data_IF_771818994193
#
_entry.id   IF_771818994193
#
_cell.length_a   1.000
_cell.length_b   1.000
_cell.length_c   1.000
_cell.angle_alpha   90.00
_cell.angle_beta   90.00
_cell.angle_gamma   90.00
#
_symmetry.space_group_name_H-M   'P 1'
#
loop_
_entity.id
_entity.type
_entity.pdbx_description
1 polymer ?
#
# COMPACT_ATOMS: atom_id res chain seq x y z
N UNK A 1 53.85 1.49 -16.50
CA UNK A 1 54.59 0.44 -16.44
C UNK A 1 54.41 -0.53 -15.15
N UNK A 2 53.31 -1.00 -15.18
CA UNK A 2 53.27 -2.18 -13.89
C UNK A 2 54.35 -3.00 -13.15
N UNK A 3 54.86 -3.20 -12.15
CA UNK A 3 55.25 -4.42 -11.52
C UNK A 3 54.30 -5.41 -11.15
N UNK A 4 54.19 -6.65 -11.47
CA UNK A 4 53.31 -7.68 -11.34
C UNK A 4 54.11 -8.46 -10.31
N UNK A 5 53.06 -9.34 -9.44
CA UNK A 5 53.51 -10.58 -8.43
C UNK A 5 54.58 -11.02 -6.91
N UNK A 6 53.85 -11.34 -6.53
CA UNK A 6 54.57 -12.43 -5.34
C UNK A 6 53.27 -12.93 -4.90
N UNK A 7 53.00 -14.66 -5.54
CA UNK A 7 52.32 -15.52 -4.91
C UNK A 7 53.44 -15.82 -3.90
N UNK A 8 52.30 -16.39 -3.05
CA UNK A 8 52.79 -17.41 -1.94
C UNK A 8 51.41 -18.01 -1.17
N UNK A 9 51.19 -19.13 -1.48
CA UNK A 9 50.35 -19.95 -0.69
C UNK A 9 50.02 -19.82 0.85
N UNK A 10 48.75 -20.42 1.42
CA UNK A 10 48.14 -21.14 1.85
C UNK A 10 48.60 -21.32 3.32
N UNK A 11 48.37 -21.30 4.16
CA UNK A 11 48.12 -22.16 5.58
C UNK A 11 46.95 -21.89 6.38
N UNK A 12 46.33 -22.48 7.04
CA UNK A 12 45.13 -22.57 8.12
C UNK A 12 44.52 -21.45 8.57
N UNK A 13 43.18 -22.18 8.48
CA UNK A 13 41.86 -21.46 9.49
C UNK A 13 40.73 -22.46 9.09
N UNK A 14 40.95 -23.66 9.73
CA UNK A 14 39.92 -24.39 9.91
C UNK A 14 39.66 -25.05 10.84
N UNK A 15 38.79 -24.30 11.90
CA UNK A 15 38.33 -24.80 13.59
C UNK A 15 36.58 -24.60 13.52
N UNK A 16 35.85 -25.11 12.86
CA UNK A 16 34.42 -25.75 13.12
C UNK A 16 34.17 -26.93 13.72
N UNK A 17 34.62 -27.27 14.82
CA UNK A 17 33.47 -28.48 15.76
C UNK A 17 33.16 -28.35 16.82
N UNK A 18 31.79 -27.75 17.14
CA UNK A 18 31.05 -28.07 18.71
C UNK A 18 31.13 -29.27 18.99
N UNK A 19 31.28 -30.15 20.14
CA UNK A 19 31.06 -30.96 20.92
C UNK A 19 30.20 -30.78 21.80
N UNK A 20 29.01 -31.09 21.75
CA UNK A 20 28.47 -31.61 23.43
C UNK A 20 27.16 -33.10 22.96
N UNK A 21 27.68 -33.80 23.66
CA UNK A 21 27.20 -35.22 23.91
C UNK A 21 26.38 -35.49 25.69
N UNK A 22 25.11 -36.14 25.87
CA UNK A 22 25.17 -36.74 26.64
C UNK A 22 24.40 -36.23 28.15
N UNK A 23 23.76 -36.26 29.03
CA UNK A 23 23.02 -37.46 29.59
C UNK A 23 22.56 -37.53 31.13
N UNK A 24 21.03 -37.53 30.92
CA UNK A 24 20.51 -37.99 32.48
C UNK A 24 19.46 -37.49 32.23
N UNK A 25 18.43 -37.88 33.02
CA UNK A 25 17.75 -39.25 33.81
C UNK A 25 16.35 -39.06 34.55
N UNK A 26 15.89 -40.15 34.80
CA UNK A 26 15.31 -40.29 35.87
C UNK A 26 13.57 -40.06 35.72
N UNK A 27 12.66 -40.47 35.27
CA UNK A 27 11.39 -41.46 36.32
C UNK A 27 10.46 -40.53 37.25
N UNK A 28 9.44 -41.13 36.72
CA UNK A 28 8.00 -40.69 37.63
C UNK A 28 6.67 -40.93 36.49
N UNK A 29 6.20 -42.35 36.39
CA UNK A 29 5.70 -42.91 37.84
C UNK A 29 4.37 -42.89 36.43
N UNK A 30 3.53 -43.97 36.50
CA UNK A 30 2.06 -44.32 35.88
C UNK A 30 1.74 -44.27 36.85
N UNK A 31 0.25 -43.74 36.89
CA UNK A 31 -1.07 -44.35 37.15
C UNK A 31 -2.08 -44.22 36.16
N UNK A 32 -2.94 -45.12 36.20
CA UNK A 32 -4.27 -45.62 35.27
C UNK A 32 -5.25 -45.75 35.88
N UNK A 33 -6.35 -46.20 35.43
CA UNK A 33 -7.89 -46.56 35.81
C UNK A 33 -8.81 -45.01 36.12
N UNK A 34 -10.06 -44.64 35.98
CA UNK A 34 -10.85 -45.44 34.60
C UNK A 34 -12.21 -44.48 35.01
N UNK A 35 -12.67 -44.56 33.60
CA UNK A 35 -14.17 -44.13 33.23
C UNK A 35 -15.08 -43.96 33.93
N UNK A 36 -16.26 -42.58 34.11
CA UNK A 36 -17.97 -42.63 34.84
C UNK A 36 -18.09 -42.02 33.07
N UNK A 37 -18.92 -42.31 32.10
CA UNK A 37 -20.18 -42.71 31.99
C UNK A 37 -20.88 -41.60 32.49
N UNK A 38 -21.68 -41.23 31.14
CA UNK A 38 -23.05 -40.49 31.21
C UNK A 38 -23.63 -38.89 31.52
N UNK A 39 -23.81 -38.29 30.32
CA UNK A 39 -25.60 -37.94 30.04
C UNK A 39 -25.55 -37.20 28.93
N UNK A 40 -25.92 -37.81 27.93
CA UNK A 40 -26.91 -36.87 26.41
C UNK A 40 -27.32 -35.58 27.43
N UNK A 41 -26.97 -34.32 26.31
CA UNK A 41 -28.11 -33.00 26.51
C UNK A 41 -27.99 -32.90 25.08
N UNK A 42 -28.55 -32.95 24.29
CA UNK A 42 -28.76 -32.11 23.12
C UNK A 42 -29.58 -31.07 23.57
N UNK A 43 -29.35 -30.04 22.62
CA UNK A 43 -30.46 -28.48 22.80
C UNK A 43 -30.79 -28.68 21.58
N UNK A 44 -32.10 -28.85 21.08
CA UNK A 44 -32.82 -28.60 19.99
C UNK A 44 -32.56 -27.80 19.24
N UNK A 45 -32.42 -27.74 17.60
CA UNK A 45 -32.26 -26.62 16.75
C UNK A 45 -33.39 -25.98 16.64
N UNK A 46 -33.82 -25.04 17.14
CA UNK A 46 -34.94 -24.06 16.19
C UNK A 46 -34.72 -23.61 15.45
N UNK A 47 -35.83 -24.06 14.19
CA UNK A 47 -35.82 -23.78 13.21
C UNK A 47 -36.64 -22.39 13.01
N UNK A 48 -36.12 -21.14 12.70
CA UNK A 48 -37.48 -19.86 11.90
C UNK A 48 -38.17 -20.41 11.45
N UNK A 49 -38.99 -19.74 11.74
CA UNK A 49 -40.61 -20.11 10.72
C UNK A 49 -40.74 -18.81 10.09
N UNK A 50 -40.10 -18.74 8.70
CA UNK A 50 -39.95 -17.93 7.55
C UNK A 50 -41.83 -17.78 7.47
N UNK A 51 -41.63 -16.53 8.02
CA UNK A 51 -43.32 -16.06 7.19
C UNK A 51 -43.14 -15.61 5.99
N UNK A 52 -43.89 -15.44 5.12
CA UNK A 52 -43.90 -14.65 3.78
C UNK A 52 -44.56 -13.15 3.99
N UNK A 53 -43.73 -12.21 4.14
CA UNK A 53 -44.42 -10.91 3.86
C UNK A 53 -45.34 -10.28 2.73
N UNK A 54 -46.41 -10.40 3.35
CA UNK A 54 -47.27 -9.79 2.35
C UNK A 54 -46.94 -8.71 1.20
N UNK A 55 -47.24 -8.96 -0.44
CA UNK A 55 -46.89 -7.61 -1.26
C UNK A 55 -47.72 -6.48 -0.71
N UNK A 56 -46.47 -5.55 -1.17
CA UNK A 56 -47.63 -4.46 -1.16
C UNK A 56 -46.68 -3.86 -2.51
N UNK A 57 -47.57 -2.59 -3.26
CA UNK A 57 -47.73 -2.10 -4.78
C UNK A 57 -46.65 -1.09 -5.01
N UNK A 58 -45.90 -1.43 -6.34
CA UNK A 58 -45.35 -0.73 -7.30
C UNK A 58 -45.54 0.48 -7.11
N UNK A 59 -44.49 1.25 -6.98
CA UNK A 59 -44.72 2.91 -7.49
C UNK A 59 -44.61 2.97 -8.76
N UNK A 60 -45.45 3.70 -9.88
CA UNK A 60 -45.45 4.39 -10.77
C UNK A 60 -44.64 5.52 -10.99
N UNK A 61 -43.74 5.01 -11.82
CA UNK A 61 -42.31 5.61 -12.31
C UNK A 61 -43.11 7.13 -12.74
N UNK A 62 -42.76 8.46 -12.44
CA UNK A 62 -42.81 9.51 -12.39
C UNK A 62 -42.47 10.10 -13.69
N UNK A 63 -42.99 9.75 -15.29
CA UNK A 63 -42.81 10.66 -16.17
C UNK A 63 -43.08 11.92 -16.28
N UNK A 64 -42.05 12.61 -16.05
CA UNK A 64 -41.54 14.14 -16.74
C UNK A 64 -41.51 14.02 -18.43
N UNK A 65 -41.64 15.36 -18.96
CA UNK A 65 -42.21 15.61 -20.42
C UNK A 65 -40.42 15.91 -20.53
N UNK A 66 -39.33 16.18 -21.07
CA UNK A 66 -38.12 17.02 -21.10
C UNK A 66 -38.70 18.10 -22.25
N UNK A 67 -38.47 19.19 -21.73
CA UNK A 67 -38.66 20.43 -22.06
C UNK A 67 -37.44 20.92 -23.10
N UNK A 68 -37.76 20.67 -24.23
CA UNK A 68 -36.50 21.09 -25.62
C UNK A 68 -36.36 22.64 -25.81
N UNK A 69 -35.18 23.42 -25.05
CA UNK A 69 -35.32 24.65 -25.63
C UNK A 69 -34.86 24.60 -26.55
N UNK A 70 -35.27 25.94 -27.10
CA UNK A 70 -35.23 26.17 -28.48
C UNK A 70 -34.30 27.20 -28.41
N UNK A 71 -33.25 26.96 -29.37
CA UNK A 71 -31.53 27.64 -29.79
C UNK A 71 -31.97 29.02 -30.61
N UNK A 72 -32.10 30.24 -29.93
CA UNK A 72 -31.90 31.16 -30.67
C UNK A 72 -30.33 31.62 -30.50
N UNK A 73 -30.30 31.93 -31.45
CA UNK A 73 -28.53 32.79 -31.79
C UNK A 73 -28.72 33.93 -31.85
N UNK A 74 -27.47 34.73 -30.95
CA UNK A 74 -27.01 35.72 -30.84
C UNK A 74 -25.76 36.06 -30.43
N UNK A 75 -24.50 36.66 -31.21
CA UNK A 75 -23.61 37.14 -30.70
C UNK A 75 -22.91 37.97 -30.29
N UNK A 76 -22.08 38.30 -29.22
CA UNK A 76 -21.25 39.57 -29.15
C UNK A 76 -19.87 38.91 -28.56
N UNK A 77 -18.86 39.48 -29.45
CA UNK A 77 -17.43 39.19 -29.17
C UNK A 77 -16.88 39.81 -27.77
N UNK A 78 -15.79 39.61 -27.53
CA UNK A 78 -14.84 40.49 -27.29
C UNK A 78 -13.41 39.69 -27.06
N UNK A 79 -12.30 40.28 -28.12
CA UNK A 79 -10.73 39.84 -28.09
C UNK A 79 -10.14 39.66 -26.75
N UNK A 80 -9.03 38.81 -27.17
CA UNK A 80 -7.59 38.63 -26.64
C UNK A 80 -6.60 37.47 -26.92
N UNK A 81 -5.73 38.38 -28.09
CA UNK A 81 -4.33 38.01 -28.16
C UNK A 81 -3.76 36.67 -27.97
N UNK A 82 -3.16 36.24 -29.19
CA UNK A 82 -2.30 34.59 -29.74
C UNK A 82 -1.07 36.10 -29.36
N UNK A 83 -0.29 34.23 -28.92
CA UNK A 83 1.08 33.63 -29.63
C UNK A 83 2.27 33.10 -28.17
N UNK A 84 2.63 31.83 -28.33
CA UNK A 84 3.78 31.48 -27.84
C UNK A 84 4.25 31.18 -26.51
N UNK A 85 4.31 30.17 -26.02
CA UNK A 85 5.45 28.61 -26.37
C UNK A 85 4.85 27.74 -25.38
N UNK A 86 4.79 26.29 -26.53
CA UNK A 86 5.40 25.09 -25.33
C UNK A 86 6.35 24.38 -24.81
N UNK A 87 6.50 23.80 -24.09
CA UNK A 87 6.40 22.19 -24.48
C UNK A 87 5.58 21.57 -23.26
N UNK A 88 5.29 19.88 -23.68
CA UNK A 88 5.19 18.95 -24.16
C UNK A 88 4.31 17.77 -23.87
N UNK A 89 3.17 17.79 -23.70
CA UNK A 89 2.35 17.09 -23.44
C UNK A 89 1.20 16.43 -24.97
N UNK A 90 1.83 15.30 -25.14
CA UNK A 90 1.52 14.87 -26.49
C UNK A 90 0.39 13.43 -26.30
N UNK A 91 -0.83 14.07 -26.09
CA UNK A 91 -2.05 13.27 -26.08
C UNK A 91 -2.41 12.92 -27.68
N UNK A 92 -1.35 13.04 -28.67
CA UNK A 92 -1.74 12.02 -29.82
C UNK A 92 -3.09 11.40 -30.04
N UNK A 93 -4.46 11.89 -29.86
CA UNK A 93 -5.43 10.94 -30.34
C UNK A 93 -5.27 11.34 -32.25
N UNK A 94 -4.82 10.32 -32.75
CA UNK A 94 -4.43 10.19 -34.18
C UNK A 94 -5.35 8.51 -34.87
N UNK A 95 -6.27 8.34 -35.14
CA UNK A 95 -6.42 7.25 -35.85
C UNK A 95 -5.62 6.37 -37.11
N UNK A 96 -4.89 6.17 -35.97
CA UNK A 96 -3.65 5.21 -36.76
C UNK A 96 -4.47 3.61 -36.55
N UNK A 97 -4.34 3.14 -37.75
CA UNK A 97 -4.61 1.87 -38.27
C UNK A 97 -4.64 1.02 -36.67
N UNK A 98 -5.51 0.03 -36.13
CA UNK A 98 -5.91 -0.62 -34.86
C UNK A 98 -4.53 -1.43 -35.32
N UNK A 99 -3.40 -1.37 -34.62
CA UNK A 99 -2.55 -2.29 -34.87
C UNK A 99 -2.81 -3.40 -33.63
N UNK A 100 -2.59 -4.62 -34.15
CA UNK A 100 -2.33 -5.74 -33.17
C UNK A 100 -1.25 -6.54 -31.98
N UNK A 101 -0.38 -5.18 -32.32
CA UNK A 101 0.89 -5.52 -31.92
C UNK A 101 1.01 -4.15 -31.05
N UNK A 102 0.39 -3.44 -30.53
CA UNK A 102 0.08 -2.27 -29.71
C UNK A 102 -0.20 -2.68 -28.20
N UNK A 103 0.86 -3.12 -27.48
CA UNK A 103 0.58 -3.42 -26.48
C UNK A 103 1.08 -2.31 -25.31
N UNK A 104 1.08 -0.94 -26.05
CA UNK A 104 1.80 -0.05 -24.89
C UNK A 104 0.61 0.25 -23.65
N UNK A 105 -0.60 0.22 -24.27
CA UNK A 105 -1.68 -0.16 -23.25
C UNK A 105 -1.25 -0.78 -22.20
N UNK A 106 -1.41 -1.95 -22.20
CA UNK A 106 -0.83 -3.21 -21.46
C UNK A 106 0.15 -2.75 -20.32
N UNK A 107 1.38 -2.42 -21.28
CA UNK A 107 3.25 -2.05 -20.48
C UNK A 107 2.68 -1.03 -19.54
N UNK A 108 1.89 -0.19 -20.58
CA UNK A 108 1.55 1.44 -19.29
C UNK A 108 1.21 1.14 -17.76
N UNK A 109 -0.35 0.27 -17.89
CA UNK A 109 -1.05 -0.50 -16.90
C UNK A 109 -0.65 -1.27 -15.92
N UNK A 110 0.57 -1.76 -16.55
CA UNK A 110 1.46 -2.79 -15.67
C UNK A 110 2.17 -1.60 -14.84
N UNK A 111 3.02 -0.96 -15.33
CA UNK A 111 3.85 -0.03 -14.91
C UNK A 111 3.50 0.84 -13.78
N UNK A 112 2.53 1.28 -14.30
CA UNK A 112 1.60 2.08 -12.98
C UNK A 112 1.09 1.61 -11.78
N UNK A 113 0.42 0.04 -12.03
CA UNK A 113 0.21 -0.88 -10.91
C UNK A 113 1.23 -1.36 -10.41
N UNK A 114 2.57 -1.47 -10.80
CA UNK A 114 4.04 -1.75 -10.27
C UNK A 114 4.20 -0.50 -9.33
N UNK A 115 3.94 0.66 -9.86
CA UNK A 115 4.89 2.03 -9.46
C UNK A 115 3.67 1.91 -8.10
N UNK A 116 2.82 2.27 -7.91
CA UNK A 116 1.54 2.25 -6.72
C UNK A 116 2.27 1.06 -5.77
N UNK A 117 2.00 0.17 -6.10
CA UNK A 117 2.73 -1.30 -5.32
C UNK A 117 3.45 -0.93 -4.28
N UNK A 118 4.90 -0.49 -5.41
CA UNK A 118 6.02 0.37 -4.54
C UNK A 118 6.02 1.44 -3.68
N UNK A 119 5.05 2.24 -3.87
CA UNK A 119 4.50 3.33 -3.11
C UNK A 119 3.89 2.95 -2.01
N UNK A 120 3.20 1.72 -1.80
CA UNK A 120 2.73 1.66 -1.04
C UNK A 120 3.00 0.64 -0.24
N UNK A 121 3.80 0.01 -0.72
CA UNK A 121 4.87 -0.74 0.39
C UNK A 121 6.01 -0.04 1.00
N UNK A 122 6.47 1.24 -0.14
CA UNK A 122 7.41 2.31 1.05
C UNK A 122 7.34 2.73 2.06
N UNK A 123 5.63 3.24 2.09
CA UNK A 123 4.77 3.49 3.11
C UNK A 123 4.71 2.96 4.61
N UNK A 124 4.73 1.55 4.10
CA UNK A 124 4.48 0.46 5.07
C UNK A 124 5.42 0.00 5.53
N UNK A 125 7.19 -0.04 4.67
CA UNK A 125 8.46 -0.49 5.39
C UNK A 125 8.60 0.50 6.21
N UNK A 126 8.39 1.60 6.47
CA UNK A 126 8.19 2.56 7.78
C UNK A 126 8.04 1.89 8.64
N UNK A 127 7.76 0.53 9.05
CA UNK A 127 7.41 -0.33 9.97
C UNK A 127 8.80 -0.69 10.82
N UNK A 128 9.71 -0.60 10.42
CA UNK A 128 11.18 -0.49 10.94
C UNK A 128 12.31 1.08 11.01
N UNK A 129 11.13 1.90 10.74
CA UNK A 129 12.24 3.24 10.89
C UNK A 129 10.94 4.22 10.45
N UNK A 130 10.54 5.12 11.74
CA UNK A 130 9.60 5.83 12.29
C UNK A 130 9.53 6.87 10.89
N UNK A 131 8.62 7.02 10.57
CA UNK A 131 8.36 8.44 9.79
C UNK A 131 7.93 9.15 10.36
N UNK A 132 8.61 10.43 10.44
CA UNK A 132 8.93 11.64 10.71
C UNK A 132 7.29 12.40 10.64
N UNK A 133 7.21 12.11 8.97
CA UNK A 133 5.48 12.54 8.25
C UNK A 133 4.57 12.62 9.97
N UNK A 134 4.09 11.23 10.23
CA UNK A 134 3.24 10.73 11.25
C UNK A 134 3.24 11.63 12.15
N UNK A 135 4.48 12.34 13.13
CA UNK A 135 4.17 13.54 13.75
C UNK A 135 4.16 15.02 13.37
N UNK A 136 4.45 15.14 12.26
CA UNK A 136 4.46 16.40 11.34
C UNK A 136 2.87 16.79 11.24
N UNK A 137 1.97 15.34 10.81
CA UNK A 137 0.57 15.58 10.57
C UNK A 137 -0.67 16.15 11.25
N UNK A 138 -0.09 15.26 12.34
CA UNK A 138 -0.42 15.94 14.03
C UNK A 138 -1.14 17.46 14.05
N UNK A 139 -2.42 17.34 14.40
CA UNK A 139 -3.14 18.47 14.53
C UNK A 139 -3.20 19.04 16.15
N UNK A 140 -2.59 19.89 16.40
CA UNK A 140 -2.27 20.85 17.87
C UNK A 140 -3.32 21.96 17.72
N UNK A 141 -4.16 21.98 18.97
CA UNK A 141 -4.94 23.24 19.49
C UNK A 141 -3.62 24.30 19.64
N UNK A 142 -3.41 25.69 18.93
CA UNK A 142 -3.28 26.63 19.52
C UNK A 142 -3.37 26.70 20.90
N UNK A 143 -4.68 27.23 21.14
CA UNK A 143 -4.92 27.80 22.64
C UNK A 143 -6.28 26.51 23.30
N UNK A 144 -5.88 26.31 24.71
CA UNK A 144 -6.82 25.69 25.38
C UNK A 144 -8.54 26.13 25.60
N UNK A 145 -9.36 25.33 24.46
CA UNK A 145 -10.41 25.64 23.83
C UNK A 145 -10.60 26.28 22.36
N UNK A 146 -9.68 26.70 21.70
CA UNK A 146 -9.77 27.23 20.67
C UNK A 146 -10.14 26.05 19.42
N UNK A 147 -10.75 26.51 18.22
CA UNK A 147 -11.49 25.73 17.41
C UNK A 147 -9.97 25.49 16.15
N UNK A 148 -9.42 26.49 16.28
CA UNK A 148 -8.08 26.45 15.62
C UNK A 148 -6.98 25.44 15.65
N UNK A 149 -6.94 24.93 15.06
CA UNK A 149 -5.74 23.57 15.01
C UNK A 149 -4.74 24.13 14.05
N UNK A 150 -3.82 24.12 14.20
CA UNK A 150 -2.65 23.66 13.14
C UNK A 150 -1.75 23.02 12.77
N UNK A 151 -1.23 22.20 12.35
CA UNK A 151 -0.14 21.19 11.77
C UNK A 151 0.92 21.38 13.05
N UNK A 152 1.46 20.40 13.13
CA UNK A 152 2.64 20.12 14.36
C UNK A 152 4.13 20.94 13.17
N UNK A 153 3.85 20.22 12.11
CA UNK A 153 5.34 20.63 10.98
C UNK A 153 5.36 22.25 10.47
N UNK A 154 3.97 23.05 11.05
CA UNK A 154 4.21 24.33 11.23
C UNK A 154 4.47 24.60 12.10
N UNK A 155 4.43 24.50 13.15
CA UNK A 155 4.75 24.70 14.85
C UNK A 155 6.25 24.55 14.76
N UNK A 156 6.75 23.42 14.63
CA UNK A 156 7.60 22.75 14.63
C UNK A 156 8.35 21.86 13.91
N UNK A 157 9.95 21.65 13.80
CA UNK A 157 10.53 20.95 13.09
C UNK A 157 11.20 19.74 13.62
N UNK A 158 10.46 18.70 13.03
CA UNK A 158 11.20 17.18 13.66
C UNK A 158 12.16 16.75 12.65
N UNK A 159 13.10 16.68 13.54
CA UNK A 159 13.95 15.79 13.44
C UNK A 159 14.67 14.24 13.58
N UNK A 160 14.94 13.58 12.61
CA UNK A 160 15.08 12.22 13.17
C UNK A 160 16.17 11.87 13.26
N UNK A 161 16.71 11.88 14.83
CA UNK A 161 18.12 11.59 15.46
C UNK A 161 18.67 10.02 14.87
N UNK A 162 19.32 9.51 14.44
CA UNK A 162 19.65 8.45 13.99
C UNK A 162 19.27 7.20 15.16
N UNK A 163 19.01 6.34 14.91
CA UNK A 163 18.22 4.95 15.81
C UNK A 163 17.28 5.39 15.99
N UNK A 164 16.20 4.87 17.14
CA UNK A 164 14.70 5.20 17.52
C UNK A 164 14.64 6.19 18.31
N UNK A 165 15.17 7.34 18.15
CA UNK A 165 14.72 8.92 18.33
C UNK A 165 14.32 9.59 17.72
N UNK A 166 13.69 10.81 17.98
CA UNK A 166 12.90 11.70 16.92
C UNK A 166 13.13 13.21 17.82
N UNK A 167 13.74 13.75 17.44
CA UNK A 167 13.99 15.28 17.91
C UNK A 167 12.92 16.23 17.46
N UNK A 168 12.19 16.81 18.20
CA UNK A 168 10.98 17.94 17.52
C UNK A 168 11.80 19.23 18.13
N UNK A 169 11.67 20.33 17.53
CA UNK A 169 12.19 21.47 18.04
C UNK A 169 11.52 22.44 17.19
N UNK A 170 10.89 22.87 18.86
CA UNK A 170 10.12 24.12 18.90
C UNK A 170 10.41 25.28 18.60
N UNK A 171 9.16 25.78 17.90
CA UNK A 171 9.95 27.18 17.66
C UNK A 171 9.86 28.11 18.82
N UNK A 172 8.65 28.27 18.92
CA UNK A 172 8.20 28.87 20.81
C UNK A 172 7.65 28.92 22.27
N UNK A 173 8.25 28.59 22.71
CA UNK A 173 7.70 27.88 24.57
C UNK A 173 6.55 27.79 24.49
N UNK A 174 5.57 28.74 23.72
CA UNK A 174 4.51 28.99 23.90
C UNK A 174 3.65 27.44 23.84
N UNK A 175 4.15 27.33 22.88
CA UNK A 175 3.82 25.94 22.16
C UNK A 175 4.59 24.32 22.46
N UNK A 176 5.30 24.71 23.44
CA UNK A 176 5.58 23.46 24.39
C UNK A 176 4.45 22.33 24.76
N UNK A 177 3.60 22.88 25.64
CA UNK A 177 2.42 22.40 26.37
C UNK A 177 1.58 21.95 25.63
N UNK A 178 0.96 22.33 24.27
CA UNK A 178 0.13 22.07 23.68
C UNK A 178 0.73 20.85 22.68
N UNK A 179 2.03 21.01 22.42
CA UNK A 179 2.33 20.10 21.09
C UNK A 179 2.94 18.45 22.36
N UNK A 180 3.63 19.03 23.47
CA UNK A 180 3.34 17.54 24.41
C UNK A 180 2.24 17.04 24.70
N UNK A 181 1.45 17.69 24.82
CA UNK A 181 0.06 17.06 24.82
C UNK A 181 -0.78 16.68 24.21
N UNK A 182 -0.50 16.96 23.14
CA UNK A 182 -1.05 16.43 21.65
C UNK A 182 -0.46 15.30 20.76
N UNK A 183 1.17 15.12 21.44
CA UNK A 183 1.39 13.99 21.03
C UNK A 183 1.44 12.57 22.19
N UNK A 184 1.36 12.91 22.96
CA UNK A 184 0.54 12.15 24.07
C UNK A 184 -0.92 11.89 24.12
N UNK A 185 -1.48 12.39 23.58
CA UNK A 185 -3.41 11.92 23.32
C UNK A 185 -3.10 11.49 21.44
N UNK A 186 -2.21 11.46 20.86
CA UNK A 186 -2.51 10.72 19.69
C UNK A 186 -2.36 9.55 19.61
N UNK A 187 -2.77 8.70 18.72
CA UNK A 187 -2.55 7.60 18.05
C UNK A 187 -1.51 6.83 18.06
N UNK A 188 -0.36 7.70 18.58
CA UNK A 188 0.85 6.88 18.54
C UNK A 188 1.93 6.39 19.80
N UNK A 189 1.25 6.73 20.75
CA UNK A 189 1.37 6.65 22.11
C UNK A 189 2.76 6.94 22.17
N UNK A 190 3.40 7.74 21.65
CA UNK A 190 4.70 8.08 21.73
C UNK A 190 4.75 9.21 23.24
N UNK A 191 5.47 9.19 24.06
CA UNK A 191 5.85 10.06 25.31
C UNK A 191 6.85 10.75 25.03
N UNK A 192 6.75 12.52 24.47
CA UNK A 192 7.62 13.20 24.81
C UNK A 192 8.66 13.58 26.15
N UNK A 193 9.79 13.54 25.73
CA UNK A 193 10.65 13.86 26.95
C UNK A 193 11.67 15.22 26.36
N UNK A 194 10.98 16.29 27.83
CA UNK A 194 11.87 17.54 27.64
C UNK A 194 13.29 17.24 27.98
N UNK A 195 14.33 18.14 27.00
CA UNK A 195 15.26 17.74 27.07
C UNK A 195 16.37 19.34 28.28
N UNK A 196 17.26 18.71 29.18
CA UNK A 196 17.48 19.54 30.22
C UNK A 196 18.34 20.84 30.40
N UNK A 197 18.77 20.23 28.79
CA UNK A 197 19.89 21.46 27.90
C UNK A 197 19.15 22.62 27.25
N UNK A 198 18.01 22.45 26.96
CA UNK A 198 17.21 23.21 25.93
C UNK A 198 15.53 22.85 25.88
N UNK A 199 14.96 23.59 26.32
CA UNK A 199 13.08 24.06 26.92
C UNK A 199 12.85 23.85 25.24
N UNK A 200 13.42 24.43 24.57
CA UNK A 200 12.71 24.03 22.84
C UNK A 200 12.63 22.66 22.27
N UNK A 201 13.46 22.11 23.16
CA UNK A 201 13.57 20.89 22.23
C UNK A 201 13.08 19.54 23.25
N UNK A 202 12.07 18.55 22.96
CA UNK A 202 11.05 17.38 22.96
C UNK A 202 11.79 16.18 22.20
N UNK A 203 12.65 15.20 22.89
CA UNK A 203 12.54 14.07 22.61
C UNK A 203 12.06 13.07 22.98
N UNK A 204 11.75 12.33 21.49
CA UNK A 204 10.83 11.39 21.38
C UNK A 204 11.48 9.70 21.06
N UNK A 205 11.32 8.99 22.50
CA UNK A 205 11.96 7.75 21.97
C UNK A 205 10.56 7.04 21.35
N UNK A 206 11.11 5.96 20.07
CA UNK A 206 10.25 5.43 19.40
C UNK A 206 10.42 3.64 20.29
N UNK A 207 8.88 2.79 20.21
CA UNK A 207 9.23 1.63 20.59
C UNK A 207 9.30 1.20 19.69
N UNK A 208 9.71 -0.47 20.25
CA UNK A 208 10.05 -1.49 19.07
C UNK A 208 8.71 -1.75 18.32
N UNK A 209 8.38 -2.18 16.82
CA UNK A 209 7.96 -2.69 16.89
C UNK A 209 7.43 -4.14 17.10
N UNK A 210 6.24 -4.01 17.74
CA UNK A 210 5.87 -5.60 18.30
C UNK A 210 5.18 -6.44 16.90
N UNK A 211 5.09 -8.08 17.85
CA UNK A 211 4.89 -8.80 16.48
C UNK A 211 3.74 -8.66 16.00
N UNK A 212 2.42 -8.19 16.62
CA UNK A 212 0.57 -7.50 16.20
C UNK A 212 1.08 -6.72 15.17
N UNK A 213 2.17 -5.49 15.18
CA UNK A 213 2.29 -4.66 14.29
C UNK A 213 2.91 -5.05 12.73
N UNK A 214 3.62 -5.75 13.05
CA UNK A 214 4.23 -6.43 11.81
C UNK A 214 3.50 -7.41 11.16
N UNK A 215 2.54 -8.31 11.96
CA UNK A 215 1.69 -9.38 11.42
C UNK A 215 0.71 -8.29 10.39
N UNK A 216 0.33 -7.06 11.32
CA UNK A 216 -0.78 -6.15 10.40
C UNK A 216 -0.24 -5.54 9.15
N UNK A 217 1.06 -5.17 9.27
CA UNK A 217 1.85 -4.47 8.05
C UNK A 217 1.69 -5.77 6.80
N UNK A 218 2.29 -6.87 7.32
CA UNK A 218 2.30 -7.54 6.25
C UNK A 218 0.92 -8.24 5.46
N UNK A 219 -0.57 -8.30 6.31
CA UNK A 219 -1.44 -8.07 5.78
C UNK A 219 -2.02 -6.53 5.28
N UNK A 220 -1.28 -5.90 5.37
CA UNK A 220 -1.49 -4.81 4.55
C UNK A 220 -0.79 -4.37 3.13
N UNK A 221 0.21 -5.47 2.94
CA UNK A 221 1.28 -5.35 2.10
C UNK A 221 0.60 -6.50 1.05
N UNK A 222 0.01 -7.75 1.36
CA UNK A 222 -1.07 -8.21 0.57
C UNK A 222 -1.82 -7.32 0.01
N UNK A 223 -2.81 -7.23 0.60
CA UNK A 223 -4.02 -6.54 0.35
C UNK A 223 -3.12 -5.24 -1.02
N UNK A 224 -1.82 -4.89 -0.65
CA UNK A 224 -2.05 -4.02 -1.78
C UNK A 224 -1.08 -4.79 -3.28
N UNK A 225 -0.13 -5.82 -2.75
CA UNK A 225 -0.36 -6.93 -3.85
C UNK A 225 -1.43 -7.59 -4.70
N UNK A 226 -2.76 -7.54 -3.72
CA UNK A 226 -4.13 -8.29 -4.72
C UNK A 226 -4.46 -6.76 -5.14
N UNK A 227 -4.19 -5.78 -5.35
CA UNK A 227 -4.69 -4.58 -5.78
C UNK A 227 -4.10 -3.96 -6.83
N UNK A 228 -2.65 -4.25 -6.81
CA UNK A 228 -2.11 -4.41 -7.85
C UNK A 228 -1.92 -5.54 -9.29
N UNK A 229 -2.48 -6.82 -8.69
CA UNK A 229 -2.27 -7.95 -9.29
C UNK A 229 -3.65 -7.48 -10.12
N UNK A 230 -5.24 -7.26 -9.63
CA UNK A 230 -6.23 -7.16 -9.76
C UNK A 230 -6.23 -5.90 -11.54
N UNK A 231 -5.04 -5.03 -10.93
CA UNK A 231 -5.07 -3.74 -11.83
C UNK A 231 -4.37 -4.13 -12.98
N UNK A 232 -3.50 -5.38 -13.08
CA UNK A 232 -2.96 -6.01 -14.35
C UNK A 232 -3.76 -6.78 -15.04
N UNK A 233 -4.44 -7.28 -13.82
CA UNK A 233 -5.86 -8.70 -14.83
C UNK A 233 -6.82 -7.26 -15.92
N UNK A 234 -7.15 -6.30 -15.22
CA UNK A 234 -7.95 -4.98 -16.21
C UNK A 234 -7.46 -4.71 -17.18
N UNK A 235 -6.27 -4.96 -16.71
CA UNK A 235 -5.43 -4.23 -18.32
C UNK A 235 -4.99 -5.25 -19.30
N UNK A 236 -4.93 -6.41 -19.11
CA UNK A 236 -4.75 -7.91 -19.94
C UNK A 236 -6.23 -7.66 -20.36
N UNK A 237 -7.40 -7.81 -20.00
CA UNK A 237 -8.68 -7.34 -19.73
C UNK A 237 -9.38 -6.75 -21.29
N UNK A 238 -8.38 -5.68 -20.90
CA UNK A 238 -8.93 -4.64 -21.50
C UNK A 238 -8.32 -4.61 -23.25
N UNK A 239 -6.98 -4.89 -23.48
CA UNK A 239 -6.75 -5.47 -24.79
C UNK A 239 -6.94 -6.85 -24.91
N UNK A 240 -7.02 -7.86 -24.22
CA UNK A 240 -8.02 -8.90 -24.51
C UNK A 240 -9.12 -8.29 -25.64
N UNK A 241 -10.12 -7.83 -25.20
CA UNK A 241 -11.38 -6.84 -25.47
C UNK A 241 -11.19 -6.34 -26.91
N UNK A 242 -10.12 -5.28 -27.00
CA UNK A 242 -9.68 -4.72 -28.24
C UNK A 242 -9.57 -5.63 -29.37
N UNK A 243 -8.35 -7.16 -29.34
CA UNK A 243 -8.57 -8.01 -30.00
C UNK A 243 -8.82 -8.18 -30.57
N UNK A 244 -10.26 -9.21 -29.47
CA UNK A 244 -11.43 -9.74 -29.76
C UNK A 244 -12.49 -8.64 -30.91
N UNK A 245 -11.98 -6.94 -30.90
CA UNK A 245 -13.16 -6.55 -31.35
C UNK A 245 -12.31 -6.80 -32.93
N UNK A 246 -11.25 -6.26 -33.03
CA UNK A 246 -10.58 -6.44 -34.58
C UNK A 246 -10.65 -7.04 -34.41
N UNK A 247 -11.12 -8.79 -34.59
CA UNK A 247 -11.20 -9.67 -34.88
C UNK A 247 -12.69 -9.97 -35.43
N UNK A 248 -13.78 -9.44 -34.69
CA UNK A 248 -14.66 -9.73 -35.07
C UNK A 248 -14.80 -8.28 -36.44
N UNK A 249 -14.44 -7.47 -36.18
CA UNK A 249 -14.09 -6.65 -37.15
C UNK A 249 -13.75 -6.80 -38.57
N UNK A 250 -13.09 -8.06 -38.60
CA UNK A 250 -11.94 -8.35 -39.39
C UNK A 250 -11.05 -7.64 -39.88
N UNK A 251 -10.66 -6.74 -39.40
CA UNK A 251 -9.93 -5.66 -39.61
C UNK A 251 -7.92 -6.21 -39.85
N UNK A 252 -8.00 -7.49 -39.19
CA UNK A 252 -6.34 -7.89 -38.80
C UNK A 252 -6.90 -9.74 -39.06
N UNK A 253 -5.77 -9.94 -40.30
CA UNK A 253 -5.72 -11.92 -40.13
C UNK A 253 -5.85 -12.39 -38.95
N UNK A 254 -6.88 -13.91 -39.03
CA UNK A 254 -6.81 -13.93 -37.94
C UNK A 254 -5.29 -14.87 -37.50
N UNK A 255 -4.39 -15.06 -38.34
CA UNK A 255 -2.84 -15.33 -37.86
C UNK A 255 -1.82 -14.69 -37.21
N UNK A 256 -2.06 -13.11 -37.21
CA UNK A 256 -1.60 -12.61 -36.18
C UNK A 256 -2.34 -11.91 -35.60
N UNK A 257 -3.85 -11.90 -35.15
CA UNK A 257 -4.44 -11.80 -34.25
C UNK A 257 -4.06 -12.77 -32.89
N UNK A 258 -3.65 -14.78 -33.48
CA UNK A 258 -3.43 -15.20 -32.46
C UNK A 258 -2.06 -15.13 -31.99
N UNK A 259 -1.20 -14.75 -32.67
CA UNK A 259 0.16 -14.32 -32.57
C UNK A 259 0.16 -13.21 -31.68
N UNK A 260 -0.78 -11.98 -32.02
CA UNK A 260 -0.60 -10.95 -30.95
C UNK A 260 -0.79 -11.52 -29.43
N UNK A 261 -2.28 -11.83 -28.80
CA UNK A 261 -2.79 -12.81 -28.06
C UNK A 261 -1.54 -13.74 -27.17
N UNK A 262 -0.47 -14.12 -28.16
CA UNK A 262 0.39 -15.33 -27.17
C UNK A 262 1.33 -14.14 -27.00
N UNK A 263 1.43 -13.21 -27.84
CA UNK A 263 2.61 -12.12 -27.08
C UNK A 263 2.40 -11.27 -26.15
N UNK A 264 0.46 -10.87 -25.96
CA UNK A 264 -0.20 -9.91 -24.92
C UNK A 264 -0.28 -10.72 -23.65
N UNK A 265 -0.55 -12.34 -23.54
CA UNK A 265 0.05 -13.08 -22.71
C UNK A 265 1.03 -13.38 -21.77
N UNK A 266 2.21 -13.40 -22.93
CA UNK A 266 3.76 -13.15 -21.99
C UNK A 266 4.27 -12.05 -21.85
N UNK A 267 3.35 -11.09 -22.02
CA UNK A 267 3.95 -9.56 -21.13
C UNK A 267 2.73 -9.31 -20.37
N UNK A 268 1.88 -10.03 -20.07
CA UNK A 268 1.01 -10.10 -18.54
C UNK A 268 1.55 -11.15 -17.61
N UNK A 269 1.95 -12.49 -18.19
CA UNK A 269 2.61 -12.91 -16.85
C UNK A 269 4.17 -12.69 -16.55
N UNK A 270 4.58 -11.56 -17.55
CA UNK A 270 5.86 -11.16 -16.93
C UNK A 270 5.53 -9.76 -15.74
N UNK A 271 4.48 -9.35 -16.13
CA UNK A 271 4.03 -8.12 -15.09
C UNK A 271 3.14 -8.64 -13.74
N UNK A 272 2.63 -10.09 -13.96
CA UNK A 272 2.51 -11.00 -12.65
C UNK A 272 3.30 -11.70 -11.71
N UNK A 273 4.51 -11.65 -12.49
CA UNK A 273 6.03 -12.49 -11.98
C UNK A 273 6.34 -10.72 -11.39
N UNK A 274 6.29 -9.90 -11.74
CA UNK A 274 7.11 -8.58 -11.10
C UNK A 274 6.44 -8.22 -10.03
N UNK A 275 5.01 -8.41 -10.01
CA UNK A 275 4.45 -7.91 -8.98
C UNK A 275 4.10 -8.98 -7.73
N UNK A 276 4.61 -10.04 -8.06
CA UNK A 276 4.80 -11.35 -6.65
C UNK A 276 6.54 -11.06 -6.26
N UNK A 277 7.48 -10.64 -6.84
CA UNK A 277 8.50 -10.77 -6.65
C UNK A 277 8.87 -9.04 -5.92
N UNK A 278 8.10 -8.34 -6.64
CA UNK A 278 8.24 -7.12 -5.42
C UNK A 278 7.57 -7.12 -4.11
N UNK A 279 6.61 -7.61 -3.96
CA UNK A 279 5.99 -8.38 -2.66
C UNK A 279 6.88 -9.06 -2.01
N UNK A 280 7.45 -10.10 -2.22
CA UNK A 280 8.29 -11.07 -1.83
C UNK A 280 9.47 -10.57 -0.88
N UNK A 281 10.02 -9.54 -2.10
CA UNK A 281 10.79 -8.85 -1.49
C UNK A 281 10.57 -7.90 -0.30
N UNK A 282 9.51 -7.30 -0.17
CA UNK A 282 9.13 -6.27 0.77
C UNK A 282 8.55 -7.14 1.97
N UNK A 283 7.94 -8.32 1.93
CA UNK A 283 7.76 -9.65 2.96
C UNK A 283 8.34 -9.50 3.74
N UNK A 284 9.68 -9.84 3.23
CA UNK A 284 10.84 -10.85 3.91
C UNK A 284 11.32 -9.36 4.52
N UNK A 285 11.51 -8.12 4.31
CA UNK A 285 11.53 -7.21 4.63
C UNK A 285 11.23 -6.44 6.60
N UNK A 286 9.86 -6.93 5.72
CA UNK A 286 8.67 -6.36 6.85
C UNK A 286 9.20 -7.15 7.96
N UNK A 287 8.93 -8.17 7.37
CA UNK A 287 9.34 -9.50 8.36
C UNK A 287 10.53 -9.83 9.83
N UNK A 288 11.58 -9.37 8.85
CA UNK A 288 12.99 -9.07 9.07
C UNK A 288 13.16 -7.33 10.15
N UNK A 289 12.40 -6.37 10.10
CA UNK A 289 12.46 -5.39 11.15
C UNK A 289 11.92 -5.05 12.30
#
# INVERSE_FOLDING_TARGET
>A
MSPATRSLNSEVLSLLTSRTTALNGALRSRSALRPLSSRIITPAAARPTFQPNTLTPLRPFSTSPTLSKKKDKYAKESKKDSKSSSPSGSSSSSAEPDDPFDFSQLQTGISDAVARLKDDISKLRAGGRFNPEAIESLRIPLKKGAKETAKLGELAQVIPKGGRMVTVLVGEEEYLKPISSAITSSNLSLTPQPDAHNSLQLNIPIPPPTKESRDQSVKDAKAAMDKASNAVRNARGALNKKLKNMGVKKVVRPDDLRKAIEQMEKVAEKGQKEVKDVFEGARKTLESS
#
